data_IF_643134231049
#
_entry.id   IF_643134231049
#
_cell.length_a   1.000
_cell.length_b   1.000
_cell.length_c   1.000
_cell.angle_alpha   90.00
_cell.angle_beta   90.00
_cell.angle_gamma   90.00
#
_symmetry.space_group_name_H-M   'P 1'
#
loop_
_entity.id
_entity.type
_entity.pdbx_description
1 polymer ?
#
# COMPACT_ATOMS: atom_id res chain seq x y z
N UNK A 1 9.79 -48.76 -7.21
CA UNK A 1 9.96 -47.09 -7.65
C UNK A 1 9.64 -46.82 -9.23
N UNK A 2 8.47 -45.74 -9.48
CA UNK A 2 7.92 -45.62 -10.70
C UNK A 2 9.19 -44.94 -11.38
N UNK A 3 9.84 -45.18 -12.44
CA UNK A 3 10.92 -44.29 -13.09
C UNK A 3 10.28 -42.88 -13.38
N UNK A 4 10.58 -42.07 -13.42
CA UNK A 4 10.44 -40.36 -14.27
C UNK A 4 11.49 -40.51 -14.97
N UNK A 5 10.58 -40.25 -16.38
CA UNK A 5 12.24 -39.86 -17.53
C UNK A 5 11.70 -38.74 -18.37
N UNK A 6 12.79 -37.53 -18.06
CA UNK A 6 12.51 -36.06 -18.85
C UNK A 6 12.86 -36.41 -20.18
N UNK A 7 11.64 -36.79 -21.00
CA UNK A 7 11.94 -36.56 -22.71
C UNK A 7 12.40 -35.83 -22.76
N UNK A 8 13.33 -35.18 -24.34
CA UNK A 8 13.16 -33.91 -24.58
C UNK A 8 12.39 -32.70 -24.93
N UNK A 9 10.80 -33.09 -24.62
CA UNK A 9 9.86 -32.38 -25.13
C UNK A 9 9.22 -31.54 -23.72
N UNK A 10 9.81 -31.30 -22.64
CA UNK A 10 9.21 -30.33 -21.53
C UNK A 10 8.33 -31.77 -21.02
N UNK A 11 7.76 -32.79 -21.19
CA UNK A 11 6.85 -33.41 -20.82
C UNK A 11 7.25 -34.64 -19.55
N UNK A 12 6.92 -34.59 -18.68
CA UNK A 12 7.23 -35.45 -17.29
C UNK A 12 6.15 -36.67 -17.18
N UNK A 13 6.46 -37.52 -17.59
CA UNK A 13 5.93 -38.92 -17.69
C UNK A 13 5.95 -39.87 -16.63
N UNK A 14 4.91 -40.32 -16.10
CA UNK A 14 4.86 -41.06 -15.39
C UNK A 14 4.22 -42.39 -15.63
N UNK A 15 4.98 -43.62 -15.09
CA UNK A 15 4.43 -45.02 -15.93
C UNK A 15 4.20 -45.60 -14.30
N UNK A 16 2.78 -45.74 -13.66
CA UNK A 16 2.41 -46.08 -12.78
C UNK A 16 2.68 -47.69 -12.14
N UNK A 17 3.16 -48.62 -11.59
CA UNK A 17 3.07 -49.94 -11.26
C UNK A 17 1.41 -50.42 -10.99
N UNK A 18 1.57 -51.63 -11.52
CA UNK A 18 0.04 -52.00 -11.64
C UNK A 18 -0.63 -52.01 -10.73
N UNK A 19 -0.25 -51.15 -9.06
CA UNK A 19 -0.98 -50.85 -7.88
C UNK A 19 -1.15 -50.04 -7.76
N UNK A 20 -0.40 -48.70 -8.14
CA UNK A 20 -0.57 -47.30 -8.18
C UNK A 20 -1.70 -46.71 -8.77
N UNK A 21 -2.69 -46.11 -8.01
CA UNK A 21 -3.74 -45.08 -8.00
C UNK A 21 -3.83 -43.90 -8.14
N UNK A 22 -2.31 -43.08 -7.35
CA UNK A 22 -3.02 -41.56 -7.29
C UNK A 22 -0.89 -41.53 -7.38
N UNK A 23 -0.52 -40.34 -7.55
CA UNK A 23 0.51 -39.54 -7.66
C UNK A 23 -0.07 -38.06 -7.31
N UNK A 24 1.43 -38.04 -6.10
CA UNK A 24 1.44 -36.17 -5.30
C UNK A 24 2.82 -36.07 -6.06
N UNK A 25 2.93 -34.87 -6.40
CA UNK A 25 3.79 -34.04 -7.40
C UNK A 25 4.33 -32.78 -6.29
N UNK A 26 5.56 -32.89 -5.73
CA UNK A 26 6.04 -31.64 -4.94
C UNK A 26 6.76 -30.75 -5.77
N UNK A 27 6.87 -29.14 -5.85
CA UNK A 27 7.55 -28.70 -6.64
C UNK A 27 7.72 -27.61 -5.92
N UNK A 28 9.04 -27.00 -5.99
CA UNK A 28 9.87 -26.47 -5.41
C UNK A 28 10.71 -25.49 -6.22
N UNK A 29 10.47 -23.88 -5.89
CA UNK A 29 11.60 -23.31 -6.72
C UNK A 29 11.93 -22.10 -5.61
N UNK A 30 13.15 -21.49 -6.08
CA UNK A 30 14.04 -20.59 -5.23
C UNK A 30 14.70 -19.88 -6.44
N UNK A 31 15.28 -18.59 -5.53
CA UNK A 31 16.60 -18.06 -6.30
C UNK A 31 17.42 -17.69 -5.30
N UNK A 32 18.63 -17.43 -5.77
CA UNK A 32 19.41 -16.29 -5.30
C UNK A 32 19.27 -15.17 -4.53
N UNK A 33 18.26 -14.66 -4.28
CA UNK A 33 17.69 -13.33 -4.38
C UNK A 33 17.97 -13.54 -3.07
N UNK A 34 18.65 -12.33 -2.09
CA UNK A 34 18.13 -12.02 -0.72
C UNK A 34 18.23 -10.51 -0.07
N UNK A 35 16.96 -10.07 0.15
CA UNK A 35 16.70 -9.20 0.50
C UNK A 35 17.34 -8.29 1.61
N UNK A 36 18.35 -9.25 2.67
CA UNK A 36 19.22 -8.88 3.54
C UNK A 36 20.75 -8.08 2.95
N UNK A 37 21.01 -8.32 1.72
CA UNK A 37 21.92 -7.80 1.18
C UNK A 37 22.05 -6.65 -0.03
N UNK A 38 20.97 -6.07 0.55
CA UNK A 38 20.30 -4.81 -0.03
C UNK A 38 20.94 -3.67 0.58
N UNK A 39 22.25 -3.56 1.07
CA UNK A 39 22.66 -2.40 1.87
C UNK A 39 23.91 -2.37 1.46
N UNK A 40 24.69 -1.25 2.00
CA UNK A 40 25.88 -1.15 1.38
C UNK A 40 26.70 -1.95 2.16
N UNK A 41 27.04 -2.87 3.16
CA UNK A 41 27.66 -3.49 3.91
C UNK A 41 28.16 -4.76 2.46
N UNK A 42 26.53 -5.16 1.66
CA UNK A 42 26.66 -5.99 0.78
C UNK A 42 27.21 -5.49 -0.40
N UNK A 43 27.13 -4.19 -0.90
CA UNK A 43 27.69 -3.01 -1.72
C UNK A 43 26.20 -3.48 -2.68
N UNK A 44 25.13 -3.52 -2.12
CA UNK A 44 23.57 -3.75 -2.31
C UNK A 44 23.58 -4.45 -3.70
N UNK A 45 24.27 -6.36 -3.60
CA UNK A 45 24.05 -7.03 -4.28
C UNK A 45 22.71 -7.93 -4.42
N UNK A 46 21.74 -7.89 -3.31
CA UNK A 46 20.73 -8.73 -3.43
C UNK A 46 20.96 -10.20 -3.72
N UNK A 47 22.14 -10.64 -3.29
CA UNK A 47 22.62 -11.95 -3.68
C UNK A 47 22.68 -12.82 -2.41
N UNK A 48 22.41 -13.84 -2.16
CA UNK A 48 22.78 -15.20 -0.89
C UNK A 48 23.04 -16.48 -1.89
N UNK A 49 23.34 -17.33 -1.57
CA UNK A 49 24.20 -18.32 -1.80
C UNK A 49 23.27 -19.20 -2.42
N UNK A 50 23.74 -19.93 -3.20
CA UNK A 50 23.26 -20.89 -4.29
C UNK A 50 22.08 -21.34 -3.62
N UNK A 51 20.62 -21.83 -4.79
CA UNK A 51 19.67 -21.98 -4.00
C UNK A 51 19.27 -23.76 -3.94
N UNK A 52 20.16 -24.20 -5.07
CA UNK A 52 19.93 -25.82 -5.24
C UNK A 52 19.92 -26.33 -4.46
N UNK A 53 20.90 -26.61 -3.37
CA UNK A 53 21.03 -27.38 -2.07
C UNK A 53 19.34 -27.22 -1.06
N UNK A 54 18.74 -26.33 -1.33
CA UNK A 54 17.94 -25.49 -0.37
C UNK A 54 16.84 -26.51 -0.97
N UNK A 55 16.39 -25.70 -2.30
CA UNK A 55 15.05 -26.51 -3.33
C UNK A 55 15.06 -28.35 -2.92
N UNK A 56 16.38 -28.64 -3.17
CA UNK A 56 16.04 -29.88 -3.32
C UNK A 56 16.30 -30.80 -2.05
N UNK A 57 16.64 -30.35 -0.66
CA UNK A 57 16.57 -30.42 0.79
C UNK A 57 14.53 -30.51 0.87
N UNK A 58 14.00 -29.44 0.33
CA UNK A 58 12.75 -28.80 0.81
C UNK A 58 11.70 -29.99 0.25
N UNK A 59 12.18 -30.39 -1.22
CA UNK A 59 11.45 -30.58 -2.01
C UNK A 59 11.30 -32.08 -1.63
N UNK A 60 12.43 -33.24 -1.23
CA UNK A 60 12.78 -34.52 -0.39
C UNK A 60 12.09 -34.44 0.59
N UNK A 61 12.44 -33.23 1.27
CA UNK A 61 11.62 -33.47 3.21
C UNK A 61 9.96 -33.41 2.89
N UNK A 62 9.38 -32.73 1.82
CA UNK A 62 7.79 -32.41 1.28
C UNK A 62 7.72 -34.07 0.61
N UNK A 63 8.70 -34.62 -0.01
CA UNK A 63 8.01 -35.94 -0.85
C UNK A 63 8.01 -36.68 0.03
N UNK A 64 8.90 -37.11 1.35
CA UNK A 64 8.55 -38.18 1.87
C UNK A 64 7.71 -38.07 2.80
N UNK A 65 6.63 -37.30 2.91
CA UNK A 65 5.16 -36.81 3.68
C UNK A 65 4.37 -37.38 3.45
N UNK A 66 3.19 -37.97 4.18
CA UNK A 66 2.36 -38.40 3.36
C UNK A 66 1.21 -37.30 2.98
N UNK A 67 0.45 -37.61 1.90
CA UNK A 67 -0.12 -36.34 1.28
C UNK A 67 -1.57 -35.73 1.92
N UNK A 68 -1.98 -36.30 2.40
CA UNK A 68 -3.22 -36.14 4.16
C UNK A 68 -2.07 -35.69 5.08
N UNK A 69 -1.25 -35.77 5.56
CA UNK A 69 -0.56 -34.63 6.63
C UNK A 69 0.13 -33.42 5.94
N UNK A 70 0.60 -33.40 4.77
CA UNK A 70 0.67 -31.79 3.73
C UNK A 70 -0.61 -31.37 3.66
N UNK A 71 -1.62 -31.80 3.57
CA UNK A 71 -3.05 -30.81 3.58
C UNK A 71 -3.31 -30.51 4.31
N UNK A 72 -3.55 -31.85 5.46
CA UNK A 72 -3.69 -31.20 6.67
C UNK A 72 -2.92 -29.72 6.95
N UNK A 73 -1.66 -30.04 7.59
CA UNK A 73 -0.43 -28.57 7.26
C UNK A 73 -1.25 -27.58 6.83
N UNK A 74 -1.08 -27.58 6.05
CA UNK A 74 -1.57 -26.40 4.33
C UNK A 74 -2.64 -25.76 5.21
N UNK A 75 -3.61 -26.65 5.41
CA UNK A 75 -5.08 -26.26 5.66
C UNK A 75 -4.97 -25.74 7.11
N UNK A 76 -4.16 -26.42 8.27
CA UNK A 76 -4.08 -25.36 9.38
C UNK A 76 -3.39 -24.51 9.47
N UNK A 77 -2.06 -23.90 8.31
CA UNK A 77 -1.62 -22.54 8.56
C UNK A 77 -2.71 -21.70 7.62
N UNK A 78 -3.38 -22.10 6.55
CA UNK A 78 -4.33 -21.10 5.98
C UNK A 78 -5.27 -20.83 6.81
N UNK A 79 -6.04 -22.00 7.87
CA UNK A 79 -6.98 -21.45 8.43
C UNK A 79 -6.90 -20.81 9.71
N UNK A 80 -5.31 -20.54 10.14
CA UNK A 80 -5.37 -19.35 11.03
C UNK A 80 -4.98 -17.91 10.08
N UNK A 81 -5.31 -17.70 9.66
CA UNK A 81 -5.46 -16.39 9.17
C UNK A 81 -6.97 -16.00 8.72
N UNK A 82 -7.03 -17.38 7.64
CA UNK A 82 -8.42 -16.87 6.91
C UNK A 82 -9.75 -16.67 8.17
N UNK A 83 -9.56 -17.58 9.32
CA UNK A 83 -10.54 -17.46 9.93
C UNK A 83 -10.76 -16.60 11.02
N UNK A 84 -9.77 -14.99 11.18
CA UNK A 84 -10.08 -14.49 11.72
C UNK A 84 -10.79 -13.39 11.76
N UNK A 85 -11.32 -13.27 10.48
CA UNK A 85 -12.66 -12.49 9.96
C UNK A 85 -13.85 -13.30 9.31
N UNK A 86 -14.70 -13.42 9.54
CA UNK A 86 -16.16 -13.51 8.65
C UNK A 86 -17.08 -12.15 8.93
N UNK A 87 -17.80 -12.23 7.32
CA UNK A 87 -18.81 -11.76 6.73
C UNK A 87 -19.95 -11.96 6.40
N UNK A 88 -20.90 -12.33 7.12
CA UNK A 88 -21.66 -13.17 6.87
C UNK A 88 -22.98 -11.94 6.14
N UNK A 89 -23.02 -12.39 4.66
CA UNK A 89 -23.86 -11.62 3.79
C UNK A 89 -25.64 -12.54 3.46
N UNK A 90 -26.45 -11.99 3.25
CA UNK A 90 -27.78 -13.23 2.63
C UNK A 90 -27.27 -13.41 1.06
N UNK A 91 -27.53 -14.80 1.31
CA UNK A 91 -27.93 -15.44 -0.50
C UNK A 91 -29.02 -14.94 -1.15
N UNK A 92 -29.70 -14.30 -1.46
CA UNK A 92 -31.55 -13.87 -1.56
C UNK A 92 -31.27 -14.74 -2.80
N UNK A 93 -30.70 -14.62 -3.69
CA UNK A 93 -30.66 -14.96 -4.90
C UNK A 93 -29.95 -16.36 -5.43
N UNK A 94 -29.90 -16.87 -4.68
CA UNK A 94 -29.24 -18.67 -4.42
C UNK A 94 -28.29 -18.73 -5.31
N UNK A 95 -27.44 -17.40 -5.01
CA UNK A 95 -26.18 -17.43 -6.25
C UNK A 95 -24.94 -18.07 -5.48
N UNK A 96 -25.02 -18.45 -4.19
CA UNK A 96 -23.88 -19.92 -3.85
C UNK A 96 -23.98 -20.86 -4.66
N UNK A 97 -25.40 -21.62 -5.12
CA UNK A 97 -25.38 -22.60 -6.12
C UNK A 97 -25.03 -22.19 -7.74
N UNK A 98 -24.81 -21.18 -7.80
CA UNK A 98 -24.40 -20.82 -9.01
C UNK A 98 -22.77 -20.84 -9.68
N UNK A 99 -22.49 -21.19 -11.03
CA UNK A 99 -21.11 -20.96 -11.57
C UNK A 99 -20.36 -19.48 -11.14
N UNK A 100 -19.12 -19.19 -10.08
CA UNK A 100 -18.99 -17.47 -9.93
C UNK A 100 -18.91 -16.99 -11.47
N UNK A 101 -18.37 -17.46 -12.36
CA UNK A 101 -17.93 -16.87 -13.68
C UNK A 101 -19.15 -16.14 -14.46
N UNK A 102 -20.47 -16.61 -14.78
CA UNK A 102 -21.50 -16.15 -15.16
C UNK A 102 -21.83 -15.17 -13.75
N UNK A 103 -21.83 -15.13 -12.76
CA UNK A 103 -22.10 -14.58 -11.51
C UNK A 103 -21.82 -12.78 -11.36
N UNK A 104 -20.22 -13.14 -12.07
CA UNK A 104 -19.80 -12.09 -12.26
C UNK A 104 -19.96 -11.03 -13.49
N UNK A 105 -20.01 -11.76 -14.55
CA UNK A 105 -20.70 -11.29 -15.63
C UNK A 105 -21.87 -10.61 -15.57
N UNK A 106 -22.77 -11.04 -14.95
CA UNK A 106 -23.86 -10.23 -14.93
C UNK A 106 -23.94 -9.23 -13.90
N UNK A 107 -22.95 -9.39 -12.84
CA UNK A 107 -22.86 -8.17 -11.56
C UNK A 107 -22.29 -6.98 -12.30
N UNK A 108 -23.44 -5.70 -12.38
CA UNK A 108 -23.05 -4.99 -12.89
C UNK A 108 -23.98 -3.45 -12.14
N UNK A 109 -23.53 -2.21 -12.55
CA UNK A 109 -24.01 -1.20 -12.06
C UNK A 109 -25.59 -0.64 -12.16
N UNK A 110 -26.51 -1.45 -13.08
CA UNK A 110 -27.21 -0.95 -13.69
C UNK A 110 -28.11 -1.78 -12.66
N UNK A 111 -28.21 -3.17 -12.23
CA UNK A 111 -28.72 -3.98 -11.49
C UNK A 111 -29.18 -4.04 -9.91
N UNK A 112 -29.82 -4.20 -9.29
CA UNK A 112 -29.81 -4.68 -8.03
C UNK A 112 -28.42 -5.57 -7.26
N UNK A 113 -27.92 -5.47 -6.57
CA UNK A 113 -26.59 -5.61 -6.13
C UNK A 113 -26.78 -7.56 -5.79
N UNK A 114 -25.80 -8.04 -5.26
CA UNK A 114 -25.81 -9.40 -5.00
C UNK A 114 -24.53 -9.44 -4.00
N UNK A 115 -25.73 -10.01 -2.67
CA UNK A 115 -25.07 -9.94 -1.11
C UNK A 115 -23.80 -10.80 -1.23
N UNK A 116 -24.07 -12.39 -1.95
CA UNK A 116 -23.25 -13.36 -1.89
C UNK A 116 -22.02 -12.99 -2.57
N UNK A 117 -22.34 -12.11 -4.19
CA UNK A 117 -21.01 -11.64 -4.96
C UNK A 117 -20.77 -11.01 -4.15
N UNK A 118 -20.32 -9.93 -3.58
CA UNK A 118 -19.92 -8.47 -2.42
C UNK A 118 -19.46 -9.40 -1.77
N UNK A 119 -20.01 -10.31 -0.83
CA UNK A 119 -18.82 -11.38 0.25
C UNK A 119 -18.30 -12.37 -0.53
N UNK A 120 -18.58 -12.96 -1.27
CA UNK A 120 -17.28 -13.52 -1.87
C UNK A 120 -15.94 -12.49 -2.27
N UNK A 121 -16.47 -11.53 -3.15
CA UNK A 121 -15.37 -10.49 -3.44
C UNK A 121 -14.29 -10.11 -1.89
N UNK A 122 -14.85 -10.06 -0.84
CA UNK A 122 -14.54 -9.70 -0.26
C UNK A 122 -13.50 -10.34 0.95
N UNK A 123 -14.35 -11.94 0.52
CA UNK A 123 -13.32 -12.82 1.51
C UNK A 123 -12.14 -13.53 -0.10
N UNK A 124 -12.14 -13.22 -1.29
CA UNK A 124 -11.17 -13.22 -2.21
C UNK A 124 -10.24 -12.04 -1.88
N UNK A 125 -10.33 -10.82 -1.96
CA UNK A 125 -9.63 -10.21 -1.18
C UNK A 125 -8.49 -10.33 -0.32
N UNK A 126 -8.96 -10.92 1.01
CA UNK A 126 -8.73 -11.43 2.13
C UNK A 126 -7.00 -13.04 1.93
N UNK A 127 -8.24 -13.50 0.83
CA UNK A 127 -7.57 -14.70 0.22
C UNK A 127 -6.15 -14.40 -0.48
N UNK A 128 -6.30 -13.46 -1.75
CA UNK A 128 -5.20 -12.90 -2.48
C UNK A 128 -3.95 -12.03 -1.09
N UNK A 129 -4.52 -11.69 -0.18
CA UNK A 129 -2.96 -11.12 0.24
C UNK A 129 -2.69 -12.23 1.35
N UNK A 130 -3.65 -13.65 1.78
CA UNK A 130 -2.78 -14.68 2.26
C UNK A 130 -1.97 -14.72 1.77
N UNK A 131 -2.07 -15.59 0.23
CA UNK A 131 -1.33 -16.06 -0.87
C UNK A 131 -0.13 -15.43 -1.15
N UNK A 132 -0.55 -13.69 -1.15
CA UNK A 132 0.35 -13.23 -2.15
C UNK A 132 1.54 -12.56 -1.31
N UNK A 133 1.14 -12.07 0.15
CA UNK A 133 2.22 -11.47 1.30
C UNK A 133 2.06 -12.46 2.95
N UNK A 134 3.20 -13.08 2.57
CA UNK A 134 3.69 -13.97 4.32
C UNK A 134 5.06 -13.78 4.33
N UNK A 135 5.43 -14.67 5.97
CA UNK A 135 6.43 -14.40 6.21
C UNK A 135 7.66 -15.01 5.17
N UNK A 136 8.83 -14.43 5.14
CA UNK A 136 10.03 -14.50 4.92
C UNK A 136 9.35 -14.34 2.93
N UNK A 137 8.33 -13.67 2.49
CA UNK A 137 8.03 -12.93 1.18
C UNK A 137 8.67 -11.83 1.17
N UNK A 138 8.39 -11.13 -0.29
CA UNK A 138 8.25 -9.93 -0.72
C UNK A 138 7.15 -9.37 -0.33
N UNK A 139 6.57 -8.49 -0.13
CA UNK A 139 5.55 -7.70 -0.33
C UNK A 139 4.45 -8.15 -1.87
N UNK A 140 3.34 -8.26 -1.83
CA UNK A 140 2.28 -8.21 -2.63
C UNK A 140 2.86 -7.24 -3.63
N UNK A 141 2.88 -7.36 -4.69
CA UNK A 141 3.47 -6.33 -5.80
C UNK A 141 1.72 -5.88 -6.72
N UNK A 142 2.06 -5.03 -7.84
CA UNK A 142 0.61 -4.64 -8.49
C UNK A 142 0.11 -5.83 -8.90
N UNK A 143 0.42 -7.31 -8.82
CA UNK A 143 -0.02 -8.56 -9.59
C UNK A 143 -0.12 -9.41 -8.26
N UNK A 144 0.05 -9.02 -7.31
CA UNK A 144 0.29 -10.19 -5.92
C UNK A 144 1.53 -10.33 -5.97
N UNK A 145 1.23 -11.90 -7.05
CA UNK A 145 2.63 -12.77 -6.62
C UNK A 145 2.22 -13.41 -8.54
N UNK A 146 1.68 -12.54 -9.39
CA UNK A 146 0.92 -13.61 -10.26
C UNK A 146 0.98 -12.89 -11.41
N UNK A 147 1.87 -13.48 -12.64
CA UNK A 147 1.82 -13.00 -14.32
C UNK A 147 2.10 -14.21 -14.75
N UNK A 148 1.63 -14.04 -16.05
CA UNK A 148 1.99 -14.87 -17.20
C UNK A 148 2.73 -14.46 -18.10
N UNK A 149 3.48 -12.72 -17.87
CA UNK A 149 3.63 -12.29 -18.59
C UNK A 149 5.28 -11.94 -18.25
N UNK A 150 6.46 -12.16 -19.39
CA UNK A 150 7.74 -11.58 -19.03
C UNK A 150 8.15 -10.12 -18.87
N UNK A 151 6.90 -9.55 -19.73
CA UNK A 151 6.75 -7.88 -19.22
C UNK A 151 4.96 -7.08 -18.98
N UNK A 152 4.83 -7.62 -17.74
CA UNK A 152 3.96 -7.10 -16.96
C UNK A 152 3.76 -5.56 -17.23
N UNK A 153 2.65 -5.08 -17.29
CA UNK A 153 1.92 -4.15 -17.34
C UNK A 153 2.53 -3.49 -16.18
N UNK A 154 3.05 -2.01 -15.80
CA UNK A 154 4.37 -1.52 -15.06
C UNK A 154 5.20 -2.14 -14.44
N UNK A 155 5.56 -3.10 -15.25
CA UNK A 155 6.58 -4.29 -14.89
C UNK A 155 6.29 -4.76 -13.70
N UNK A 156 4.72 -5.03 -13.21
CA UNK A 156 4.15 -5.63 -11.79
C UNK A 156 5.14 -5.32 -10.73
N UNK A 157 5.59 -3.66 -10.57
CA UNK A 157 6.20 -3.09 -9.70
C UNK A 157 5.59 -3.29 -8.79
N UNK A 158 6.72 -2.18 -7.21
CA UNK A 158 5.86 -2.00 -6.96
C UNK A 158 5.68 -0.25 -6.67
N UNK A 159 4.25 -0.15 -7.10
CA UNK A 159 3.69 1.53 -7.20
C UNK A 159 3.65 1.79 -6.05
N UNK A 160 3.81 3.40 -5.08
CA UNK A 160 3.88 3.69 -3.92
C UNK A 160 3.28 5.09 -3.87
N UNK A 161 2.28 5.31 -4.63
CA UNK A 161 1.91 6.38 -5.05
C UNK A 161 0.17 6.09 -4.95
N UNK A 162 -0.38 5.11 -4.47
CA UNK A 162 -1.89 4.58 -3.99
C UNK A 162 -1.67 3.33 -3.92
N UNK A 163 -1.11 2.13 -5.27
CA UNK A 163 -1.67 0.47 -5.49
C UNK A 163 -0.62 0.13 -3.98
N UNK A 164 0.73 0.30 -3.54
CA UNK A 164 1.42 -0.57 -2.44
C UNK A 164 0.76 -0.40 -1.69
N UNK A 165 0.44 1.07 -0.69
CA UNK A 165 -0.63 1.39 -0.27
C UNK A 165 -2.58 0.63 -0.10
N UNK A 166 -2.65 0.96 -0.70
CA UNK A 166 -3.74 -0.49 -1.60
C UNK A 166 -4.25 -1.63 -0.91
N UNK A 167 -2.57 -2.18 -1.46
CA UNK A 167 -2.81 -3.94 -1.24
C UNK A 167 -2.83 -3.98 0.29
N UNK A 168 -2.75 -3.46 1.38
CA UNK A 168 -2.76 -3.34 2.97
C UNK A 168 -3.49 -2.59 3.46
N UNK A 169 -4.67 -1.95 3.08
CA UNK A 169 -5.15 -0.61 3.74
C UNK A 169 -6.72 -1.91 4.70
N UNK A 170 -6.66 -3.65 4.65
CA UNK A 170 -7.44 -3.84 4.74
C UNK A 170 -6.92 -5.35 5.70
N UNK A 171 -5.36 -5.20 5.91
CA UNK A 171 -4.53 -6.24 6.81
C UNK A 171 -5.19 -6.34 8.10
N UNK A 172 -4.76 -5.07 8.68
CA UNK A 172 -4.99 -5.10 10.34
C UNK A 172 -6.49 -5.01 10.28
N UNK A 173 -7.31 -4.33 9.72
CA UNK A 173 -8.92 -4.22 10.01
C UNK A 173 -9.66 -5.56 9.74
N UNK A 174 -8.90 -6.53 9.04
CA UNK A 174 -9.58 -7.83 9.46
C UNK A 174 -8.85 -9.03 9.51
N UNK A 175 -7.47 -8.58 10.75
CA UNK A 175 -6.83 -9.64 11.43
C UNK A 175 -6.08 -10.22 10.54
N UNK A 176 -4.96 -9.35 9.24
CA UNK A 176 -4.39 -10.17 8.70
C UNK A 176 -2.75 -9.94 8.56
N UNK A 177 -2.73 -9.14 10.25
CA UNK A 177 -1.44 -8.83 10.34
C UNK A 177 -0.06 -9.17 10.35
N UNK A 178 -0.27 -11.03 10.05
CA UNK A 178 0.57 -11.80 9.58
C UNK A 178 1.23 -11.83 8.43
N UNK A 179 0.41 -10.88 7.59
CA UNK A 179 0.82 -11.08 6.19
C UNK A 179 1.87 -9.47 5.97
N UNK A 180 1.39 -8.23 7.47
CA UNK A 180 2.40 -7.26 6.80
C UNK A 180 3.85 -7.29 7.62
N UNK A 181 4.66 -8.50 7.81
CA UNK A 181 5.54 -8.25 7.79
C UNK A 181 6.50 -8.21 6.86
N UNK A 182 6.16 -8.85 5.50
CA UNK A 182 6.97 -9.00 4.09
C UNK A 182 7.11 -7.13 4.11
N UNK A 183 6.20 -6.39 3.75
CA UNK A 183 6.02 -5.17 3.61
C UNK A 183 7.05 -4.14 4.39
N UNK A 184 6.76 -4.89 6.01
CA UNK A 184 8.01 -4.02 6.98
C UNK A 184 9.45 -4.21 6.39
N UNK A 185 9.54 -5.49 6.11
CA UNK A 185 10.79 -6.14 5.98
C UNK A 185 11.74 -5.65 4.54
N UNK A 186 10.50 -5.92 3.75
CA UNK A 186 10.71 -4.68 2.36
C UNK A 186 10.95 -3.53 2.80
N UNK A 187 10.27 -2.59 3.17
CA UNK A 187 10.55 -1.37 3.65
C UNK A 187 12.00 -1.16 4.22
N UNK A 188 12.81 -1.68 5.31
CA UNK A 188 13.56 -1.70 6.74
C UNK A 188 14.53 -2.54 5.73
N UNK A 189 15.01 -3.43 4.90
CA UNK A 189 15.66 -4.10 4.06
C UNK A 189 16.03 -3.84 2.42
N UNK A 190 15.40 -2.89 2.30
CA UNK A 190 15.54 -2.33 0.32
C UNK A 190 14.96 -0.82 0.32
N UNK A 191 14.58 -0.67 0.71
CA UNK A 191 13.90 1.05 0.72
C UNK A 191 14.33 1.76 1.42
N UNK A 192 14.69 1.64 2.95
CA UNK A 192 15.14 2.31 4.14
C UNK A 192 16.93 2.69 3.38
N UNK A 193 17.72 2.31 2.99
CA UNK A 193 19.04 1.57 2.94
C UNK A 193 18.91 2.99 1.39
N UNK A 194 18.28 2.28 0.88
CA UNK A 194 18.52 2.77 -0.52
C UNK A 194 18.03 3.91 -0.95
N UNK A 195 17.01 4.58 0.07
CA UNK A 195 16.21 5.65 -0.25
C UNK A 195 17.31 6.94 1.06
N UNK A 196 18.06 6.28 2.14
CA UNK A 196 19.11 7.04 2.89
C UNK A 196 20.01 7.67 1.89
N UNK A 197 20.18 6.46 0.66
CA UNK A 197 21.43 6.99 -0.28
C UNK A 197 20.94 7.63 -1.54
N UNK A 198 19.76 7.72 -1.79
CA UNK A 198 18.94 8.94 -2.37
C UNK A 198 18.56 10.39 -1.79
N UNK A 199 18.00 10.36 -0.88
CA UNK A 199 18.25 11.47 0.21
C UNK A 199 19.60 12.27 -0.16
N UNK A 200 20.25 11.43 0.59
CA UNK A 200 22.02 12.35 0.31
C UNK A 200 22.10 12.33 -1.13
N UNK A 201 21.86 11.77 -2.32
CA UNK A 201 22.30 11.95 -2.97
C UNK A 201 22.04 13.21 -4.44
N UNK A 202 20.51 13.54 -4.20
CA UNK A 202 19.35 14.07 -4.56
C UNK A 202 19.14 15.21 -3.84
N UNK A 203 18.81 15.12 -2.52
CA UNK A 203 18.47 16.16 -1.93
C UNK A 203 19.60 16.87 -1.19
N UNK A 204 20.54 16.46 -0.57
CA UNK A 204 21.42 16.58 0.41
C UNK A 204 20.50 16.49 1.57
N UNK A 205 19.89 15.55 1.77
CA UNK A 205 19.38 15.58 3.28
C UNK A 205 19.65 14.34 3.94
N UNK A 206 19.26 14.79 5.17
CA UNK A 206 19.22 13.19 6.21
C UNK A 206 18.00 12.45 5.98
N UNK A 207 17.99 11.35 6.89
CA UNK A 207 16.48 10.16 6.58
C UNK A 207 17.03 9.64 5.42
N UNK A 208 15.46 8.94 5.07
CA UNK A 208 15.16 8.52 3.39
C UNK A 208 14.25 8.74 2.80
N UNK A 209 14.47 8.69 1.47
CA UNK A 209 13.25 8.75 0.61
C UNK A 209 13.35 7.81 -0.62
N UNK A 210 12.07 7.72 -0.92
CA UNK A 210 11.86 6.65 -2.54
C UNK A 210 11.28 7.99 -3.06
N UNK A 211 10.30 7.22 -4.64
CA UNK A 211 9.74 7.98 -5.33
C UNK A 211 8.22 6.72 -5.41
N UNK A 212 7.49 7.43 -6.77
CA UNK A 212 6.39 6.43 -7.26
C UNK A 212 6.15 4.92 -7.06
N UNK A 213 7.52 4.53 -7.48
CA UNK A 213 7.85 3.25 -8.18
C UNK A 213 9.16 2.72 -7.77
N UNK A 214 9.44 1.16 -7.27
CA UNK A 214 10.37 0.53 -6.89
C UNK A 214 9.89 -1.14 -7.07
N UNK A 215 11.35 -1.33 -6.99
CA UNK A 215 11.55 -3.09 -7.15
C UNK A 215 12.31 -3.63 -6.26
N UNK A 216 12.22 -4.89 -6.38
CA UNK A 216 13.02 -6.13 -5.61
C UNK A 216 14.19 -5.73 -5.45
N UNK A 217 15.41 -4.70 -5.88
CA UNK A 217 16.43 -4.09 -5.96
C UNK A 217 16.84 -2.47 -5.38
N UNK A 218 15.19 -2.58 -4.59
CA UNK A 218 15.19 -0.93 -4.09
C UNK A 218 15.12 0.08 -4.96
N UNK A 219 14.96 0.07 -6.34
CA UNK A 219 14.95 1.37 -7.39
C UNK A 219 14.25 2.48 -6.50
N UNK A 220 14.70 3.34 -5.76
CA UNK A 220 14.20 4.62 -5.08
C UNK A 220 14.31 5.95 -6.01
N UNK A 221 15.15 5.84 -7.11
CA UNK A 221 15.32 7.07 -7.92
C UNK A 221 14.22 8.08 -8.68
N UNK A 222 13.85 9.07 -8.97
CA UNK A 222 12.98 9.25 -10.08
C UNK A 222 12.45 8.52 -11.48
N UNK A 223 11.64 8.27 -11.84
CA UNK A 223 11.21 8.09 -13.16
C UNK A 223 11.65 8.86 -13.85
N UNK A 224 11.15 8.47 -15.32
CA UNK A 224 11.44 9.42 -16.45
C UNK A 224 10.87 10.53 -16.48
N UNK A 225 9.64 10.67 -15.58
CA UNK A 225 9.04 12.24 -16.19
C UNK A 225 8.29 12.72 -14.70
N UNK A 226 8.61 14.04 -14.63
CA UNK A 226 8.48 14.48 -13.00
C UNK A 226 6.75 14.96 -12.81
N UNK A 227 5.74 14.93 -13.63
CA UNK A 227 4.71 14.84 -13.66
C UNK A 227 4.08 13.48 -12.28
N UNK A 228 4.44 12.43 -12.67
CA UNK A 228 4.13 11.11 -11.76
C UNK A 228 5.31 11.18 -10.82
N UNK A 229 6.55 10.90 -11.77
CA UNK A 229 7.69 10.17 -10.89
C UNK A 229 8.50 11.43 -9.66
N UNK A 230 8.29 12.27 -9.66
CA UNK A 230 8.55 13.20 -8.81
C UNK A 230 7.77 13.30 -7.68
N UNK A 231 7.36 12.03 -7.20
CA UNK A 231 6.97 11.88 -5.92
C UNK A 231 7.63 11.35 -4.48
N UNK A 232 8.04 12.23 -4.05
CA UNK A 232 8.86 11.83 -2.66
C UNK A 232 8.25 12.20 -1.46
N UNK A 233 6.51 11.99 -1.65
CA UNK A 233 6.09 11.80 -0.51
C UNK A 233 5.55 10.26 -0.19
N UNK A 234 5.89 9.20 -0.96
CA UNK A 234 5.75 7.84 -0.53
C UNK A 234 6.13 7.32 0.39
N UNK A 235 7.13 7.34 0.79
CA UNK A 235 7.27 6.95 2.62
C UNK A 235 6.90 7.66 2.90
N UNK A 236 6.14 8.51 3.49
CA UNK A 236 5.07 9.69 4.53
C UNK A 236 3.90 8.74 4.42
N UNK A 237 3.38 9.00 3.11
CA UNK A 237 1.70 7.66 2.67
C UNK A 237 2.34 6.33 3.67
N UNK A 238 3.29 5.63 3.15
CA UNK A 238 3.64 4.59 3.70
C UNK A 238 3.68 4.38 4.99
N UNK A 239 4.05 5.54 6.20
CA UNK A 239 3.88 5.58 7.54
C UNK A 239 2.97 5.29 8.02
N UNK A 240 1.92 5.54 7.22
CA UNK A 240 0.70 5.59 7.76
C UNK A 240 -0.09 4.15 8.10
N UNK A 241 0.46 3.08 7.11
CA UNK A 241 0.08 1.78 7.86
C UNK A 241 0.99 1.17 8.84
N UNK A 242 2.09 2.36 8.83
CA UNK A 242 3.58 1.14 9.69
C UNK A 242 2.34 2.14 11.05
N UNK A 243 2.14 3.16 11.55
CA UNK A 243 1.17 3.55 12.53
C UNK A 243 -0.19 2.87 12.85
N UNK A 244 -0.96 2.80 11.62
CA UNK A 244 -2.09 2.13 11.68
C UNK A 244 -1.61 0.39 12.58
N UNK A 245 -0.81 -0.09 12.19
CA UNK A 245 -0.15 -1.30 12.70
C UNK A 245 -0.33 -1.35 14.25
N UNK A 246 0.85 0.02 14.63
CA UNK A 246 0.80 -0.35 15.72
C UNK A 246 -0.12 0.20 16.48
N UNK A 247 -0.97 1.38 16.38
CA UNK A 247 -2.85 1.34 16.63
C UNK A 247 -3.30 0.27 16.84
N UNK A 248 -3.20 -0.76 16.09
CA UNK A 248 -4.12 -1.66 16.15
C UNK A 248 -3.09 -2.73 17.00
N UNK A 249 -2.46 -3.19 17.33
CA UNK A 249 -1.71 -4.13 18.25
C UNK A 249 -1.07 -3.74 19.86
N UNK A 250 -0.81 -2.14 19.69
CA UNK A 250 -0.34 -1.69 20.24
C UNK A 250 1.29 -2.41 21.26
N UNK A 251 1.98 -2.72 19.96
CA UNK A 251 3.24 -3.24 20.46
C UNK A 251 4.19 -2.45 20.72
N UNK A 252 4.53 -1.83 21.82
CA UNK A 252 5.54 -0.71 22.21
C UNK A 252 6.80 -1.74 21.84
N UNK A 253 7.25 -2.81 21.67
CA UNK A 253 8.45 -3.73 21.44
C UNK A 253 8.75 -2.92 19.52
N UNK A 254 8.19 -3.71 18.76
CA UNK A 254 7.84 -3.48 17.64
C UNK A 254 7.91 -1.60 17.36
N UNK A 255 7.09 -0.93 17.75
CA UNK A 255 6.86 0.69 18.11
C UNK A 255 8.60 1.25 17.46
N UNK A 256 9.16 0.63 19.00
CA UNK A 256 10.62 0.89 19.20
C UNK A 256 11.72 0.29 18.22
N UNK A 257 11.78 -0.51 17.55
CA UNK A 257 12.60 -1.85 16.89
C UNK A 257 12.75 -1.54 15.14
N UNK A 258 11.44 -1.61 14.84
CA UNK A 258 10.64 -1.23 13.77
C UNK A 258 10.31 0.18 13.29
N UNK A 259 9.07 0.12 13.83
CA UNK A 259 8.30 1.62 13.39
C UNK A 259 8.97 2.83 13.62
N UNK A 260 9.10 3.35 14.97
CA UNK A 260 9.57 4.40 15.10
C UNK A 260 11.30 4.65 14.36
N UNK A 261 11.83 3.72 14.19
CA UNK A 261 12.96 4.53 13.10
C UNK A 261 12.61 4.77 11.69
N UNK A 262 11.92 3.78 10.99
CA UNK A 262 11.17 4.08 10.14
C UNK A 262 10.58 5.30 9.47
N UNK A 263 9.98 6.30 10.52
CA UNK A 263 8.80 6.91 10.60
C UNK A 263 10.06 8.76 11.29
N UNK A 264 10.78 8.10 11.73
CA UNK A 264 11.62 9.21 12.03
C UNK A 264 12.42 9.53 10.93
N UNK A 265 13.32 8.72 10.49
CA UNK A 265 13.63 9.03 9.05
C UNK A 265 12.95 9.69 7.87
N UNK A 266 11.43 9.63 8.42
CA UNK A 266 10.76 9.98 7.00
C UNK A 266 11.00 11.64 7.74
N UNK A 267 10.74 11.47 8.67
CA UNK A 267 10.43 12.80 9.21
C UNK A 267 11.28 13.77 9.65
N UNK A 268 12.72 13.33 9.84
CA UNK A 268 14.00 14.03 9.57
C UNK A 268 14.06 14.48 8.08
N UNK A 269 13.87 13.72 6.96
CA UNK A 269 13.67 14.18 5.79
C UNK A 269 13.06 15.42 5.30
N UNK A 270 11.45 15.30 6.39
CA UNK A 270 10.85 16.46 5.57
C UNK A 270 11.17 17.58 6.33
N UNK A 271 11.59 17.35 7.47
CA UNK A 271 12.28 18.98 8.23
C UNK A 271 13.58 19.24 7.75
N UNK A 272 13.84 18.67 6.61
CA UNK A 272 14.81 19.31 6.34
C UNK A 272 14.33 20.12 4.64
N UNK A 273 13.20 19.39 3.64
CA UNK A 273 13.00 20.16 2.56
C UNK A 273 12.07 20.97 3.05
N UNK A 274 10.80 21.28 4.27
CA UNK A 274 9.76 21.88 4.14
C UNK A 274 10.47 23.52 4.28
N UNK A 275 9.29 24.08 3.02
CA UNK A 275 10.34 25.93 2.95
C UNK A 275 8.83 26.40 3.66
N UNK A 276 9.42 27.71 3.93
CA UNK A 276 8.87 28.95 4.20
C UNK A 276 7.36 29.52 2.73
N UNK A 277 6.19 29.51 3.13
CA UNK A 277 5.34 29.77 1.75
C UNK A 277 5.39 31.69 1.66
N UNK A 278 6.54 31.69 1.09
CA UNK A 278 6.82 32.77 0.54
C UNK A 278 6.12 33.66 -0.75
N UNK A 279 5.21 32.57 -1.38
CA UNK A 279 4.10 32.95 -2.01
C UNK A 279 3.23 33.80 -1.60
N UNK A 280 2.26 32.69 -0.68
CA UNK A 280 0.90 33.43 -0.01
C UNK A 280 1.59 34.63 1.40
N UNK A 281 2.83 34.38 1.66
CA UNK A 281 2.98 34.90 2.92
C UNK A 281 2.54 34.92 4.39
N UNK A 282 1.80 33.36 4.32
CA UNK A 282 0.93 33.73 5.52
C UNK A 282 1.63 32.76 6.68
N UNK A 283 2.81 32.55 6.29
CA UNK A 283 3.79 31.93 7.73
C UNK A 283 4.29 30.49 7.45
N UNK A 284 3.06 30.10 6.45
CA UNK A 284 2.83 28.51 6.85
C UNK A 284 4.21 27.82 5.95
N UNK A 285 4.83 26.45 6.75
CA UNK A 285 5.35 25.85 6.29
C UNK A 285 5.22 25.00 4.96
N UNK A 286 5.24 24.69 3.73
CA UNK A 286 4.37 24.11 2.47
C UNK A 286 5.98 22.86 2.18
N UNK A 287 5.67 22.13 1.13
CA UNK A 287 6.60 21.79 0.22
C UNK A 287 6.56 22.32 -0.93
N UNK A 288 7.74 22.39 -1.85
CA UNK A 288 7.81 22.83 -2.99
C UNK A 288 9.46 21.87 -3.90
N UNK A 289 9.32 21.95 -4.64
CA UNK A 289 8.12 21.40 -5.49
C UNK A 289 7.63 20.22 -5.02
N UNK A 290 5.96 20.20 -5.34
CA UNK A 290 5.35 18.93 -5.06
C UNK A 290 4.37 18.88 -6.45
N UNK A 291 3.95 17.87 -6.42
CA UNK A 291 2.51 17.07 -7.71
C UNK A 291 1.40 16.66 -7.31
N UNK A 292 0.38 17.04 -7.66
CA UNK A 292 -0.84 16.00 -7.59
C UNK A 292 -0.80 14.81 -8.00
N UNK A 293 -0.64 13.32 -7.97
CA UNK A 293 -0.71 12.50 -8.67
C UNK A 293 -1.98 12.44 -9.35
N UNK A 294 -2.10 12.46 -10.64
CA UNK A 294 -0.93 12.33 -11.75
C UNK A 294 -1.23 13.47 -12.51
N UNK A 295 -2.04 14.84 -12.39
CA UNK A 295 -2.50 15.72 -13.37
C UNK A 295 -1.89 17.14 -12.60
N UNK A 296 -2.27 18.16 -13.31
CA UNK A 296 -2.35 19.22 -13.12
C UNK A 296 -0.55 19.50 -13.21
N UNK A 297 -0.57 20.63 -12.45
CA UNK A 297 1.07 21.45 -12.28
C UNK A 297 2.17 20.92 -11.49
N UNK A 298 2.95 20.90 -11.29
CA UNK A 298 3.65 20.66 -10.43
C UNK A 298 4.39 22.51 -9.76
N UNK A 299 3.94 22.19 -8.42
CA UNK A 299 3.29 23.76 -7.61
C UNK A 299 4.11 23.70 -6.54
N UNK A 300 3.47 24.16 -5.16
CA UNK A 300 4.00 24.31 -3.69
C UNK A 300 2.47 24.23 -3.39
N UNK A 301 3.01 23.48 -1.60
CA UNK A 301 1.65 23.68 -0.75
C UNK A 301 0.66 22.60 -1.37
N UNK A 302 0.80 21.65 -2.24
CA UNK A 302 -0.16 20.28 -2.54
C UNK A 302 -0.92 20.08 -1.72
N UNK A 303 -1.91 19.76 -1.61
CA UNK A 303 -2.81 18.90 -0.26
C UNK A 303 -2.07 17.51 0.30
N UNK A 304 -2.21 17.21 -0.98
CA UNK A 304 -1.76 15.35 -0.78
C UNK A 304 -0.56 15.69 0.09
N UNK A 305 0.90 16.23 -0.38
CA UNK A 305 1.60 16.11 0.41
C UNK A 305 2.05 16.52 1.77
N UNK A 306 1.14 17.60 1.99
CA UNK A 306 0.80 18.04 3.66
C UNK A 306 -0.42 17.61 4.61
N UNK A 307 -0.95 16.67 3.84
CA UNK A 307 -1.50 15.87 4.69
C UNK A 307 -1.15 14.47 5.20
N UNK A 308 0.15 13.76 4.23
CA UNK A 308 0.69 12.93 4.72
C UNK A 308 1.91 13.07 5.40
N UNK A 309 2.63 14.49 4.98
CA UNK A 309 3.47 14.69 6.02
C UNK A 309 2.45 15.09 7.84
N UNK A 310 1.91 15.60 7.69
CA UNK A 310 1.60 15.98 8.87
C UNK A 310 1.03 14.54 9.63
N UNK A 311 0.18 13.76 8.83
CA UNK A 311 0.59 12.52 9.21
C UNK A 311 1.85 12.02 10.35
N UNK A 312 2.53 11.22 9.16
CA UNK A 312 4.49 11.18 9.87
C UNK A 312 4.98 12.23 10.87
N UNK A 313 4.79 13.52 10.86
CA UNK A 313 5.00 14.37 11.78
C UNK A 313 4.20 13.96 13.23
N UNK A 314 3.22 13.98 13.27
CA UNK A 314 1.74 13.61 14.26
C UNK A 314 2.13 11.98 14.71
N UNK A 315 2.20 10.97 14.06
CA UNK A 315 2.61 9.79 14.46
C UNK A 315 4.19 9.86 15.44
N UNK A 316 5.08 10.53 14.32
CA UNK A 316 6.29 10.21 15.11
C UNK A 316 6.39 10.98 16.47
N UNK A 317 5.71 12.14 16.36
CA UNK A 317 5.95 13.13 17.51
C UNK A 317 5.11 12.45 19.20
N UNK A 318 4.10 11.66 18.67
CA UNK A 318 3.39 10.20 19.56
C UNK A 318 4.27 9.43 19.84
N UNK A 319 4.67 8.57 18.45
CA UNK A 319 5.54 7.36 18.83
C UNK A 319 7.37 7.87 19.71
N UNK A 320 7.68 8.85 19.76
CA UNK A 320 8.75 9.63 20.27
C UNK A 320 8.52 9.38 22.14
N UNK A 321 7.02 9.83 22.35
CA UNK A 321 6.39 9.94 23.70
C UNK A 321 6.51 8.31 23.96
N UNK A 322 5.87 7.84 23.38
CA UNK A 322 5.65 6.32 23.87
C UNK A 322 6.71 5.39 24.11
N UNK A 323 7.70 5.53 23.22
CA UNK A 323 9.07 4.78 23.32
C UNK A 323 10.18 6.07 24.76
N UNK A 324 9.63 7.26 24.98
CA UNK A 324 10.70 7.63 26.05
C UNK A 324 11.63 8.51 25.40
N UNK A 325 11.37 8.78 23.98
CA UNK A 325 12.82 9.89 23.65
C UNK A 325 12.11 11.26 23.55
N UNK A 326 11.84 11.98 24.86
CA UNK A 326 11.50 13.23 24.87
C UNK A 326 12.55 14.32 24.95
N UNK A 327 12.19 15.74 24.30
CA UNK A 327 12.87 16.45 24.35
C UNK A 327 14.35 16.67 24.16
N UNK A 328 14.61 15.69 22.78
CA UNK A 328 15.25 16.20 22.13
C UNK A 328 15.58 17.33 20.71
N UNK A 329 16.23 17.69 20.45
CA UNK A 329 16.72 18.56 19.45
C UNK A 329 15.48 18.59 18.23
N UNK A 330 15.41 17.18 17.71
CA UNK A 330 14.52 16.75 16.70
C UNK A 330 13.48 16.64 17.08
N UNK A 331 12.73 16.34 17.80
CA UNK A 331 11.16 16.44 18.58
C UNK A 331 11.03 17.96 18.64
N UNK A 332 11.90 18.97 19.82
CA UNK A 332 11.29 20.11 18.93
C UNK A 332 11.17 21.08 17.72
N UNK A 333 11.70 20.83 17.05
CA UNK A 333 11.59 20.82 15.40
C UNK A 333 10.73 20.70 14.83
N UNK A 334 10.45 18.89 15.16
CA UNK A 334 9.03 18.43 14.87
C UNK A 334 7.65 19.00 15.32
N UNK A 335 7.75 19.02 16.83
CA UNK A 335 7.07 20.37 17.01
C UNK A 335 6.79 21.38 16.93
N UNK A 336 7.70 21.97 16.26
CA UNK A 336 7.30 23.26 15.74
C UNK A 336 7.38 23.48 14.39
N UNK A 337 7.51 22.22 13.73
CA UNK A 337 7.32 22.22 12.32
C UNK A 337 6.07 22.02 12.27
N UNK A 338 5.05 20.61 12.90
CA UNK A 338 4.08 20.40 12.91
C UNK A 338 3.08 21.97 12.94
N UNK A 339 3.02 22.45 13.95
CA UNK A 339 2.32 23.86 14.07
C UNK A 339 2.28 24.58 12.89
N UNK A 340 3.37 24.71 12.00
CA UNK A 340 3.58 25.97 11.01
C UNK A 340 3.52 24.98 9.56
N UNK A 341 2.89 23.62 9.51
CA UNK A 341 2.86 23.02 8.86
C UNK A 341 1.64 23.58 8.16
N UNK A 342 1.70 23.78 6.49
CA UNK A 342 0.15 24.05 6.04
C UNK A 342 -0.91 22.47 6.37
N UNK A 343 -2.18 23.14 6.42
CA UNK A 343 -2.85 21.99 6.55
C UNK A 343 -3.34 21.07 5.48
N UNK A 344 -2.99 21.42 4.65
CA UNK A 344 -3.34 20.56 2.97
C UNK A 344 -5.25 20.78 2.98
N UNK A 345 -5.72 21.77 3.82
CA UNK A 345 -7.21 21.96 3.88
C UNK A 345 -7.44 23.07 3.38
N UNK A 346 -7.64 23.31 2.15
CA UNK A 346 -8.50 24.62 1.52
C UNK A 346 -9.29 24.75 1.08
N UNK A 347 -10.23 25.25 1.02
CA UNK A 347 -11.48 25.49 -0.01
C UNK A 347 -11.80 26.16 -1.61
N UNK A 348 -12.31 25.42 -2.43
CA UNK A 348 -12.70 26.00 -3.86
C UNK A 348 -13.65 27.30 -3.47
N UNK A 349 -14.14 28.01 -4.83
CA UNK A 349 -15.15 29.16 -4.72
C UNK A 349 -16.83 28.24 -5.05
N UNK A 350 -16.09 27.01 -5.72
CA UNK A 350 -17.68 25.51 -5.66
C UNK A 350 -17.82 25.23 -4.34
N UNK A 351 -16.79 24.81 -3.54
CA UNK A 351 -16.95 24.69 -2.18
C UNK A 351 -16.21 22.98 -2.15
N UNK A 352 -15.81 22.70 -2.68
CA UNK A 352 -14.69 21.16 -2.23
C UNK A 352 -14.08 21.88 -1.87
N UNK A 353 -12.59 20.72 -1.99
CA UNK A 353 -11.40 20.71 -1.47
C UNK A 353 -10.09 21.13 -2.26
N UNK A 354 -9.61 21.88 -2.42
CA UNK A 354 -8.32 22.26 -2.95
C UNK A 354 -7.48 21.23 -3.00
N UNK A 355 -7.03 21.17 -4.38
CA UNK A 355 -5.80 20.36 -4.44
C UNK A 355 -4.29 21.02 -4.45
N UNK A 356 -4.49 21.64 -5.20
CA UNK A 356 -3.32 22.69 -4.81
C UNK A 356 -3.67 24.06 -3.73
N UNK A 357 -2.43 24.88 -3.51
CA UNK A 357 -2.41 25.85 -2.42
C UNK A 357 -3.15 27.37 -3.55
N UNK A 358 -3.09 27.23 -4.75
CA UNK A 358 -2.71 28.03 -5.69
C UNK A 358 -4.49 28.48 -5.55
N UNK A 359 -4.46 30.19 -5.79
CA UNK A 359 -5.46 31.24 -6.01
C UNK A 359 -6.49 30.39 -7.16
N UNK A 360 -7.91 30.19 -7.01
CA UNK A 360 -9.03 30.07 -7.84
C UNK A 360 -8.53 30.93 -9.29
N UNK A 361 -8.07 31.93 -8.79
CA UNK A 361 -8.16 32.53 -10.31
C UNK A 361 -6.77 31.69 -11.29
N UNK A 362 -6.08 31.20 -10.95
CA UNK A 362 -5.17 30.27 -11.87
C UNK A 362 -5.98 28.82 -12.72
N UNK A 363 -7.08 28.85 -11.90
CA UNK A 363 -7.88 28.02 -13.02
C UNK A 363 -7.51 26.43 -12.97
N UNK A 364 -7.03 26.03 -12.23
CA UNK A 364 -5.86 24.54 -11.55
C UNK A 364 -7.32 23.81 -11.04
N UNK A 365 -8.09 24.16 -9.67
CA UNK A 365 -8.88 23.61 -9.11
C UNK A 365 -10.18 23.66 -9.79
N UNK A 366 -11.00 22.76 -10.97
CA UNK A 366 -11.76 22.84 -11.37
C UNK A 366 -12.78 21.42 -10.93
N UNK A 367 -13.70 21.18 -10.90
CA UNK A 367 -14.59 20.15 -11.13
C UNK A 367 -14.04 19.29 -12.01
N UNK A 368 -13.22 18.09 -11.78
CA UNK A 368 -12.44 17.14 -12.91
C UNK A 368 -12.90 15.63 -12.68
N UNK A 369 -13.33 14.75 -13.12
CA UNK A 369 -13.38 13.38 -13.06
C UNK A 369 -12.01 12.84 -13.13
N UNK A 370 -11.34 13.12 -12.75
CA UNK A 370 -9.48 12.36 -12.84
C UNK A 370 -10.01 11.50 -11.89
N UNK A 371 -8.98 10.19 -11.81
CA UNK A 371 -9.00 9.07 -11.20
C UNK A 371 -8.60 9.01 -9.95
N UNK A 372 -7.41 9.70 -9.48
CA UNK A 372 -6.73 10.16 -8.40
C UNK A 372 -7.86 11.23 -7.26
N UNK A 373 -8.30 10.89 -6.09
CA UNK A 373 -8.08 11.26 -4.69
C UNK A 373 -7.45 12.35 -4.02
N UNK A 374 -6.23 12.51 -4.40
CA UNK A 374 -5.33 13.00 -3.71
C UNK A 374 -4.86 13.72 -2.65
N UNK A 375 -6.03 14.75 -3.25
CA UNK A 375 -6.28 15.93 -2.32
C UNK A 375 -6.98 15.54 -0.90
N UNK A 376 -7.59 13.81 -1.18
CA UNK A 376 -8.21 13.48 -0.03
C UNK A 376 -7.65 12.22 0.52
N UNK A 377 -6.30 11.98 0.60
CA UNK A 377 -5.63 11.06 1.13
C UNK A 377 -5.83 11.19 3.50
N UNK A 378 -5.71 12.70 3.67
CA UNK A 378 -5.56 12.76 5.15
C UNK A 378 -7.35 12.28 5.33
N UNK A 379 -8.54 12.55 4.58
CA UNK A 379 -10.10 11.76 4.78
C UNK A 379 -9.76 10.03 4.43
N UNK A 380 -8.80 9.71 3.43
CA UNK A 380 -8.77 8.05 3.68
C UNK A 380 -7.99 8.08 2.40
N UNK A 381 -6.89 7.12 2.78
CA UNK A 381 -7.27 5.99 4.39
C UNK A 381 -6.53 6.72 5.75
N UNK A 382 -5.60 8.04 5.57
CA UNK A 382 -5.51 8.62 6.47
C UNK A 382 -6.24 9.23 7.81
N UNK A 383 -5.95 10.39 8.10
CA UNK A 383 -6.77 11.18 9.76
C UNK A 383 -6.57 12.31 9.65
N UNK A 384 -5.67 12.84 9.00
CA UNK A 384 -4.87 14.30 9.03
C UNK A 384 -6.21 15.43 8.52
N UNK A 385 -7.01 15.19 7.49
CA UNK A 385 -8.36 15.94 7.54
C UNK A 385 -9.37 16.02 8.65
N UNK A 386 -9.56 14.24 8.56
CA UNK A 386 -10.37 14.06 9.71
C UNK A 386 -9.99 14.88 11.03
N UNK A 387 -8.68 15.07 11.59
CA UNK A 387 -8.31 15.34 12.67
C UNK A 387 -8.26 17.42 13.34
N UNK A 388 -9.09 18.15 11.82
CA UNK A 388 -8.88 19.38 11.93
C UNK A 388 -10.38 19.89 12.19
N UNK A 389 -10.72 20.79 12.57
CA UNK A 389 -12.12 21.89 12.94
C UNK A 389 -13.00 20.78 13.15
N UNK A 390 -12.90 20.24 14.53
CA UNK A 390 -14.23 19.49 15.34
C UNK A 390 -14.00 17.99 14.57
N UNK A 391 -12.74 17.59 14.22
CA UNK A 391 -12.56 16.55 13.57
C UNK A 391 -13.40 15.90 12.37
N UNK A 392 -13.58 14.31 12.56
CA UNK A 392 -14.53 13.86 11.51
C UNK A 392 -16.16 14.59 11.79
N UNK A 393 -16.54 15.36 12.36
CA UNK A 393 -18.09 15.89 12.37
C UNK A 393 -17.86 17.18 11.72
N UNK A 394 -16.91 18.13 11.42
CA UNK A 394 -17.03 18.87 10.62
C UNK A 394 -17.83 18.77 9.18
N UNK A 395 -18.98 19.52 9.46
CA UNK A 395 -19.68 20.16 8.42
C UNK A 395 -19.27 20.75 7.30
N UNK A 396 -18.17 21.32 7.41
CA UNK A 396 -17.69 21.98 6.60
C UNK A 396 -16.80 21.16 6.06
N UNK A 397 -15.80 20.37 6.44
CA UNK A 397 -15.33 19.54 6.11
C UNK A 397 -15.57 18.29 5.14
N UNK A 398 -16.86 17.77 5.78
CA UNK A 398 -17.67 16.69 5.64
C UNK A 398 -18.41 17.56 4.23
N UNK A 399 -18.89 18.72 3.92
CA UNK A 399 -19.33 19.33 2.95
C UNK A 399 -18.28 19.24 1.56
N UNK A 400 -17.41 19.26 2.36
CA UNK A 400 -16.25 19.89 0.48
C UNK A 400 -16.10 18.60 0.44
N UNK A 401 -15.60 17.39 0.83
CA UNK A 401 -15.10 16.22 0.54
C UNK A 401 -16.62 15.51 -0.31
N UNK A 402 -17.58 15.80 0.38
CA UNK A 402 -18.96 15.04 0.05
C UNK A 402 -18.66 15.81 -1.84
N UNK A 403 -18.88 17.45 -1.98
CA UNK A 403 -18.47 17.95 -2.95
C UNK A 403 -17.56 17.36 -4.23
N UNK A 404 -16.44 17.49 -3.79
CA UNK A 404 -15.37 17.00 -4.34
C UNK A 404 -15.04 15.44 -5.00
N UNK A 405 -16.27 14.54 -4.12
CA UNK A 405 -16.41 13.31 -4.03
C UNK A 405 -17.38 13.16 -5.65
N UNK A 406 -18.62 13.93 -5.21
CA UNK A 406 -19.30 14.36 -6.46
C UNK A 406 -19.15 14.65 -7.47
N UNK A 407 -17.75 15.72 -7.92
CA UNK A 407 -17.43 16.33 -8.66
C UNK A 407 -16.17 15.43 -9.74
N UNK A 408 -15.90 14.17 -8.70
CA UNK A 408 -14.76 13.37 -9.18
C UNK A 408 -15.69 12.08 -10.03
N UNK A 409 -16.71 12.38 -9.53
CA UNK A 409 -17.70 11.52 -10.44
C UNK A 409 -17.34 9.96 -9.59
N UNK A 410 -18.29 9.07 -10.00
CA UNK A 410 -18.81 7.44 -9.96
C UNK A 410 -17.56 6.48 -10.43
N UNK A 411 -16.89 6.93 -10.82
CA UNK A 411 -15.48 6.30 -11.27
C UNK A 411 -15.66 5.55 -12.83
N UNK A 412 -16.86 6.01 -13.38
CA UNK A 412 -16.97 5.19 -14.81
C UNK A 412 -16.62 6.28 -16.27
N UNK A 413 -16.28 7.46 -16.00
CA UNK A 413 -15.63 8.25 -16.98
C UNK A 413 -13.90 7.45 -17.49
N UNK A 414 -13.88 7.88 -18.46
CA UNK A 414 -12.72 7.12 -19.34
C UNK A 414 -11.53 7.73 -18.45
N UNK A 415 -11.09 8.35 -17.98
CA UNK A 415 -9.50 8.23 -16.95
C UNK A 415 -10.34 7.57 -16.02
N UNK A 416 -11.10 8.00 -15.17
CA UNK A 416 -11.81 7.27 -13.77
C UNK A 416 -12.34 5.88 -13.59
N UNK A 417 -11.82 5.04 -14.72
CA UNK A 417 -12.60 4.06 -14.71
C UNK A 417 -11.24 2.54 -14.53
N UNK A 418 -10.45 3.01 -13.52
CA UNK A 418 -9.66 2.37 -12.88
C UNK A 418 -10.00 1.74 -11.73
N UNK A 419 -9.76 0.57 -11.67
CA UNK A 419 -10.69 -0.47 -10.14
C UNK A 419 -10.59 -0.03 -8.79
N UNK A 420 -9.18 0.48 -8.68
CA UNK A 420 -8.62 1.20 -7.36
C UNK A 420 -9.20 2.31 -7.26
N UNK A 421 -9.54 2.95 -8.28
CA UNK A 421 -10.04 4.03 -8.14
C UNK A 421 -11.63 4.42 -7.44
N UNK A 422 -12.14 3.64 -8.19
CA UNK A 422 -13.59 3.50 -7.34
C UNK A 422 -13.84 2.99 -6.01
N UNK A 423 -12.37 1.71 -5.61
CA UNK A 423 -12.73 1.36 -4.33
C UNK A 423 -12.18 2.76 -3.46
N UNK A 424 -11.38 3.34 -3.70
CA UNK A 424 -10.42 4.65 -3.08
C UNK A 424 -11.50 5.64 -2.65
N UNK A 425 -12.82 5.72 -3.93
CA UNK A 425 -13.88 7.15 -3.44
C UNK A 425 -15.26 5.97 -2.63
N UNK A 426 -15.85 4.38 -2.70
CA UNK A 426 -16.51 3.88 -1.72
C UNK A 426 -16.10 4.42 -0.17
N UNK A 427 -14.59 4.09 -0.41
CA UNK A 427 -14.02 4.41 1.04
C UNK A 427 -14.31 5.55 1.43
N UNK A 428 -13.85 6.63 0.51
CA UNK A 428 -14.54 7.97 1.02
C UNK A 428 -15.70 8.30 1.36
N UNK A 429 -16.80 7.55 0.41
CA UNK A 429 -17.78 7.45 0.88
C UNK A 429 -18.73 6.92 2.26
N UNK A 430 -17.93 5.85 2.12
CA UNK A 430 -18.35 4.91 3.65
C UNK A 430 -17.93 5.46 5.07
N UNK A 431 -16.51 6.44 4.46
CA UNK A 431 -16.25 7.70 5.55
C UNK A 431 -17.34 8.72 5.42
N UNK A 432 -18.17 9.31 4.89
CA UNK A 432 -18.91 10.27 4.69
C UNK A 432 -20.50 9.87 5.61
N UNK A 433 -20.83 8.02 6.13
CA UNK A 433 -21.33 7.67 6.27
C UNK A 433 -22.57 7.85 4.97
N UNK A 434 -22.23 7.57 4.10
CA UNK A 434 -23.25 7.90 3.01
C UNK A 434 -23.45 6.87 2.07
N UNK A 435 -23.49 5.81 2.57
CA UNK A 435 -24.28 3.76 2.34
C UNK A 435 -25.07 3.70 0.98
N UNK A 436 -25.63 4.98 0.16
CA UNK A 436 -25.74 4.74 -1.05
C UNK A 436 -24.83 5.05 -2.21
N UNK A 437 -24.51 6.01 -1.82
CA UNK A 437 -23.01 6.45 -3.01
C UNK A 437 -21.88 5.94 -2.65
N UNK A 438 -21.21 4.95 -1.71
CA UNK A 438 -20.49 3.75 -1.10
C UNK A 438 -20.85 2.54 -2.28
#
# INVERSE_FOLDING_TARGET
MAGSDCSGDRVLAFTPASAERSVTVVIGASTNYDQSKGNAAANFFFKGPDPAGYVESVTSDGAAEIPEALLRRHLDDYHSLGSLFSLDLPDPHRSASKETAPLIADYNQHAEGDPFVEGLLFDYSRHLLICSSRDNSLPANLQGRWTEEIEAAWSGDYHININLQMNYWHADQTGLWETEPALWNYMRQTLVPRGTETARLLYNAPGWVTHHGSNIYGYTAMGSDASWANYPAAPAWMMQHVWDHFDYTQDTNWLSDVAYPMMKGVAEFWLSQLQDDVFTGDGSLVVNPCNSPEHGPTTFGCAHYQQQIHQVFDATLAGASIIGEGDSTFVRALESALTRLDKGLHYTSWGGHKEWKLPDSWGVDTESDHRHLSQLTGWYPGYSIASFQDGYLSTGIQSAVRKTLTARGNGTAGDADASWAKVWRAACWARLNDTDQA
#
